data_IF_699522221050
#
_entry.id   IF_699522221050
#
_cell.length_a   1.000
_cell.length_b   1.000
_cell.length_c   1.000
_cell.angle_alpha   90.00
_cell.angle_beta   90.00
_cell.angle_gamma   90.00
#
_symmetry.space_group_name_H-M   'P 1'
#
loop_
_entity.id
_entity.type
_entity.pdbx_description
1 polymer ?
#
# COMPACT_ATOMS: atom_id res chain seq x y z
N UNK A 1 4.11 22.63 22.46
CA UNK A 1 3.96 21.48 21.45
C UNK A 1 2.88 20.51 21.26
N UNK A 2 3.12 20.64 20.13
CA UNK A 2 2.25 18.84 19.70
C UNK A 2 3.25 17.68 19.32
N UNK A 3 2.86 16.79 19.62
CA UNK A 3 3.94 15.19 19.35
C UNK A 3 3.07 14.42 18.85
N UNK A 4 3.06 13.83 17.48
CA UNK A 4 2.21 12.97 16.88
C UNK A 4 2.52 11.49 17.28
N UNK A 5 3.93 11.24 17.66
CA UNK A 5 4.49 10.17 18.11
C UNK A 5 5.73 10.67 19.12
N UNK A 6 5.96 10.28 20.43
CA UNK A 6 6.72 10.39 21.17
C UNK A 6 7.28 9.41 21.84
N UNK A 7 8.45 9.01 22.13
CA UNK A 7 9.37 7.51 22.60
C UNK A 7 8.74 6.42 22.10
N UNK A 8 8.96 5.94 20.93
CA UNK A 8 7.79 4.68 20.98
C UNK A 8 9.22 4.14 19.84
N UNK A 9 9.35 3.01 20.46
CA UNK A 9 10.21 2.10 20.54
C UNK A 9 9.69 0.11 20.63
N UNK A 10 9.89 -0.11 19.44
CA UNK A 10 9.71 -1.36 18.94
C UNK A 10 10.43 -1.97 18.03
N UNK A 11 10.71 -3.83 17.85
CA UNK A 11 11.28 -4.35 16.81
C UNK A 11 9.72 -5.50 16.42
N UNK A 12 9.75 -5.65 14.80
CA UNK A 12 9.33 -6.69 13.89
C UNK A 12 9.79 -7.19 13.65
N UNK A 13 10.13 -8.93 13.81
CA UNK A 13 10.74 -9.54 13.35
C UNK A 13 10.22 -10.51 11.74
N UNK A 14 10.99 -10.96 11.31
CA UNK A 14 10.09 -11.78 9.92
C UNK A 14 9.20 -12.87 10.12
N UNK A 15 8.48 -12.85 9.59
CA UNK A 15 7.37 -13.77 10.02
C UNK A 15 5.90 -13.63 11.36
N UNK A 16 6.40 -11.78 11.89
CA UNK A 16 5.62 -11.62 13.28
C UNK A 16 4.43 -10.87 12.14
N UNK A 17 3.38 -11.40 12.57
CA UNK A 17 2.67 -9.85 12.51
C UNK A 17 2.01 -9.31 13.86
N UNK A 18 1.85 -7.92 13.65
CA UNK A 18 1.84 -6.89 14.49
C UNK A 18 0.38 -6.30 14.24
N UNK A 19 -0.35 -5.87 15.48
CA UNK A 19 -1.65 -5.44 15.57
C UNK A 19 -1.24 -3.65 16.23
N UNK A 20 -1.23 -2.84 15.27
CA UNK A 20 -1.24 -1.21 16.21
C UNK A 20 -2.97 -0.76 16.47
N UNK A 21 -3.16 -0.41 17.65
CA UNK A 21 -4.88 -0.26 18.00
C UNK A 21 -4.22 0.79 18.68
N UNK A 22 -5.59 1.43 19.08
CA UNK A 22 -5.26 3.42 19.86
C UNK A 22 -6.66 3.77 19.21
N UNK A 23 -7.08 4.77 20.12
CA UNK A 23 -7.99 6.20 19.98
C UNK A 23 -7.66 6.90 18.66
N UNK A 24 -8.68 7.50 17.89
CA UNK A 24 -8.81 8.45 16.59
C UNK A 24 -7.58 9.45 17.54
N UNK A 25 -6.55 9.88 16.75
CA UNK A 25 -5.68 10.78 17.49
C UNK A 25 -4.16 10.21 17.89
N UNK A 26 -4.25 8.80 18.17
CA UNK A 26 -3.08 8.31 18.69
C UNK A 26 -1.93 8.15 18.11
N UNK A 27 -1.73 8.60 16.57
CA UNK A 27 -0.42 8.81 16.01
C UNK A 27 -0.44 7.25 15.22
N UNK A 28 -1.33 6.52 15.07
CA UNK A 28 -1.21 5.40 14.11
C UNK A 28 -0.85 5.40 12.73
N UNK A 29 -1.58 6.12 11.96
CA UNK A 29 -1.47 6.80 10.67
C UNK A 29 -0.15 7.29 10.27
N UNK A 30 0.13 8.14 11.58
CA UNK A 30 1.80 8.76 11.71
C UNK A 30 2.90 7.62 11.46
N UNK A 31 2.70 6.74 12.49
CA UNK A 31 3.65 5.81 12.34
C UNK A 31 3.32 4.98 11.45
N UNK A 32 2.61 4.56 10.73
CA UNK A 32 2.16 4.01 9.80
C UNK A 32 3.18 4.61 8.26
N UNK A 33 2.65 5.79 8.36
CA UNK A 33 3.41 6.75 6.76
C UNK A 33 5.06 6.76 7.63
N UNK A 34 5.43 7.08 8.44
CA UNK A 34 7.09 6.91 8.83
C UNK A 34 7.62 5.26 8.71
N UNK A 35 7.02 4.30 8.79
CA UNK A 35 7.65 2.78 8.56
C UNK A 35 7.52 3.41 6.89
N UNK A 36 6.34 3.67 6.21
CA UNK A 36 6.28 3.96 4.48
C UNK A 36 7.38 4.50 4.08
N UNK A 37 8.42 5.14 4.69
CA UNK A 37 9.00 6.41 4.29
C UNK A 37 8.13 7.62 3.41
N UNK A 38 7.36 7.92 4.03
CA UNK A 38 6.22 9.12 3.43
C UNK A 38 6.57 10.22 4.18
N UNK A 39 7.24 10.36 5.38
CA UNK A 39 7.09 11.37 6.31
C UNK A 39 8.86 10.62 7.08
N UNK A 40 9.94 11.55 7.64
CA UNK A 40 10.47 11.14 8.12
C UNK A 40 10.77 11.99 9.72
N UNK A 41 11.54 10.62 10.57
CA UNK A 41 11.40 10.98 11.98
C UNK A 41 11.76 12.48 12.23
N UNK A 42 11.02 13.10 13.09
CA UNK A 42 11.55 14.40 13.82
C UNK A 42 12.60 14.23 14.80
N UNK A 43 13.00 12.96 15.66
CA UNK A 43 13.93 12.24 16.00
C UNK A 43 13.98 10.85 16.08
N UNK A 44 15.06 10.39 16.47
CA UNK A 44 15.41 9.04 16.10
C UNK A 44 15.62 8.51 15.02
N UNK A 45 15.34 6.94 15.08
CA UNK A 45 15.38 6.24 13.51
C UNK A 45 14.50 5.11 13.45
N UNK A 46 14.03 5.04 11.95
CA UNK A 46 13.43 3.86 11.73
C UNK A 46 14.31 2.99 10.40
N UNK A 47 14.75 2.17 10.78
CA UNK A 47 15.12 0.85 9.91
C UNK A 47 14.20 0.04 9.41
N UNK A 48 14.46 -0.31 7.86
CA UNK A 48 13.54 -1.66 8.10
C UNK A 48 14.15 -2.47 6.78
N UNK A 49 14.02 -3.67 6.69
CA UNK A 49 14.70 -3.96 5.77
C UNK A 49 13.96 -5.00 4.35
N UNK A 50 14.37 -5.25 3.40
CA UNK A 50 13.10 -5.78 2.34
C UNK A 50 12.44 -4.71 1.76
N UNK A 51 11.11 -5.11 0.83
CA UNK A 51 10.73 -4.38 0.38
C UNK A 51 9.28 -4.27 1.34
N UNK A 52 8.91 -3.16 0.94
CA UNK A 52 7.13 -2.94 1.70
C UNK A 52 6.27 -2.61 0.97
N UNK A 53 5.46 -3.20 0.87
CA UNK A 53 3.85 -3.31 0.30
C UNK A 53 3.16 -2.71 1.00
N UNK A 54 2.87 -0.61 1.29
CA UNK A 54 2.21 -0.18 1.72
C UNK A 54 0.63 0.10 0.98
N UNK A 55 -0.20 -1.06 1.75
CA UNK A 55 -1.56 -0.87 1.86
C UNK A 55 -2.23 0.39 2.19
N UNK A 56 -1.63 1.72 2.67
CA UNK A 56 -2.21 2.29 3.73
C UNK A 56 -3.33 3.31 3.25
N UNK A 57 -3.37 3.26 1.90
CA UNK A 57 -5.15 4.02 1.48
C UNK A 57 -5.59 2.79 0.73
N UNK A 58 -6.71 2.20 1.29
CA UNK A 58 -7.55 1.43 -0.54
C UNK A 58 -7.53 2.80 -1.16
N UNK A 59 -7.16 2.51 -2.47
CA UNK A 59 -7.80 3.09 -3.34
C UNK A 59 -6.72 4.41 -3.45
N UNK A 60 -5.42 4.38 -3.18
CA UNK A 60 -4.54 5.34 -3.68
C UNK A 60 -3.38 4.62 -4.42
N UNK A 61 -3.06 4.70 -5.46
CA UNK A 61 -2.81 3.95 -6.82
C UNK A 61 -3.26 3.50 -7.65
N UNK A 62 -4.47 3.69 -7.81
CA UNK A 62 -5.46 4.22 -9.21
C UNK A 62 -5.40 5.22 -9.77
N UNK A 63 -5.30 4.55 -11.29
CA UNK A 63 -5.50 5.94 -11.69
C UNK A 63 -6.93 6.01 -12.57
N UNK A 64 -7.65 7.05 -12.14
CA UNK A 64 -9.43 6.67 -12.52
C UNK A 64 -9.25 6.69 -13.86
N UNK A 65 -8.72 7.31 -14.74
CA UNK A 65 -8.91 7.29 -16.06
C UNK A 65 -8.13 6.12 -17.02
N UNK A 66 -7.21 5.25 -16.48
CA UNK A 66 -6.33 4.39 -17.03
C UNK A 66 -7.61 3.11 -16.16
N UNK A 67 -7.66 2.05 -17.39
CA UNK A 67 -8.27 0.74 -17.25
C UNK A 67 -7.48 -0.02 -16.25
N UNK A 68 -8.27 -0.98 -16.00
CA UNK A 68 -8.03 -2.29 -14.69
C UNK A 68 -6.53 -3.01 -15.21
N UNK A 69 -6.60 -3.22 -16.48
CA UNK A 69 -5.34 -4.05 -16.95
C UNK A 69 -4.56 -2.50 -16.86
N UNK A 70 -3.91 -1.43 -16.97
CA UNK A 70 -3.03 -0.22 -16.65
C UNK A 70 -2.95 -0.04 -15.35
N UNK A 71 -3.73 -0.28 -14.34
CA UNK A 71 -3.77 -0.16 -13.36
C UNK A 71 -3.08 -0.92 -12.27
N UNK A 72 -3.25 -2.36 -12.97
CA UNK A 72 -2.26 -3.42 -12.14
C UNK A 72 -1.10 -3.35 -12.84
N UNK A 73 -0.39 -2.66 -13.83
CA UNK A 73 0.82 -2.06 -13.95
C UNK A 73 1.60 -1.43 -13.49
N UNK A 74 1.04 -0.19 -13.35
CA UNK A 74 1.12 0.81 -12.58
C UNK A 74 1.40 0.44 -11.28
N UNK A 75 0.38 0.08 -10.64
CA UNK A 75 0.55 -0.33 -8.67
C UNK A 75 1.49 -1.19 -9.33
N UNK A 76 1.63 -2.46 -9.89
CA UNK A 76 3.14 -3.40 -9.43
C UNK A 76 4.61 -2.88 -9.54
N UNK A 77 4.44 -1.10 -10.33
CA UNK A 77 5.47 -0.75 -10.53
C UNK A 77 6.20 0.21 -9.30
N UNK A 78 4.85 0.85 -9.12
CA UNK A 78 4.89 1.67 -7.63
C UNK A 78 5.57 0.53 -6.18
N UNK A 79 5.04 -0.83 -6.33
CA UNK A 79 5.32 -1.76 -5.31
C UNK A 79 6.71 -2.41 -5.62
N UNK A 80 7.32 -1.91 -6.73
CA UNK A 80 8.64 -2.13 -7.04
C UNK A 80 8.72 -3.42 -8.07
N UNK A 81 7.49 -3.71 -8.54
CA UNK A 81 7.68 -5.23 -9.47
C UNK A 81 8.56 -4.91 -10.88
N UNK A 82 9.45 -5.20 -11.17
CA UNK A 82 9.72 -5.42 -12.77
C UNK A 82 8.67 -5.46 -13.84
N UNK A 83 8.37 -5.21 -14.52
CA UNK A 83 7.25 -5.54 -15.83
C UNK A 83 6.92 -7.25 -15.94
N UNK A 84 8.62 -7.47 -16.01
CA UNK A 84 8.42 -9.41 -16.19
C UNK A 84 7.85 -9.71 -14.98
N UNK A 85 8.22 -9.36 -14.00
CA UNK A 85 7.14 -9.84 -12.56
C UNK A 85 5.41 -9.71 -12.56
N UNK A 86 5.60 -8.88 -13.12
CA UNK A 86 3.79 -8.05 -13.41
C UNK A 86 3.48 -9.43 -14.52
N UNK A 87 3.92 -9.34 -15.42
CA UNK A 87 3.40 -10.26 -16.82
C UNK A 87 3.13 -11.44 -16.05
N UNK A 88 4.48 -12.31 -15.56
CA UNK A 88 4.16 -13.64 -14.64
C UNK A 88 2.94 -13.51 -13.74
N UNK A 89 2.27 -12.76 -13.33
CA UNK A 89 2.07 -12.86 -11.86
C UNK A 89 0.48 -12.41 -12.28
N UNK A 90 -0.03 -11.50 -14.15
CA UNK A 90 -1.26 -11.27 -14.63
C UNK A 90 -2.32 -11.00 -14.48
N UNK A 91 -2.77 -13.23 -14.97
CA UNK A 91 -3.37 -13.84 -15.13
C UNK A 91 -3.98 -14.38 -13.12
N UNK A 92 -3.02 -14.13 -12.38
CA UNK A 92 -3.16 -14.84 -11.32
C UNK A 92 -4.04 -13.35 -10.42
N UNK A 93 -3.45 -12.48 -11.04
CA UNK A 93 -4.21 -11.07 -10.36
C UNK A 93 -5.63 -10.47 -10.99
N UNK A 94 -5.85 -11.06 -12.24
CA UNK A 94 -6.58 -10.62 -13.08
C UNK A 94 -7.91 -11.52 -12.62
N UNK A 95 -7.82 -13.27 -12.09
CA UNK A 95 -8.62 -14.43 -11.63
C UNK A 95 -8.66 -13.82 -9.86
N UNK A 96 -7.62 -13.93 -9.15
CA UNK A 96 -8.04 -13.04 -7.88
C UNK A 96 -9.13 -11.91 -7.17
N UNK A 97 -8.80 -10.90 -8.35
CA UNK A 97 -9.99 -10.04 -8.65
C UNK A 97 -11.17 -10.38 -8.74
N UNK A 98 -11.17 -10.96 -9.76
CA UNK A 98 -12.90 -11.28 -10.25
C UNK A 98 -13.22 -10.39 -11.03
N UNK A 99 -12.36 -9.55 -11.87
CA UNK A 99 -12.50 -8.40 -12.63
C UNK A 99 -12.39 -8.25 -14.17
N UNK A 100 -12.47 -9.82 -14.73
CA UNK A 100 -11.56 -9.77 -16.11
C UNK A 100 -12.47 -9.05 -16.93
N UNK A 101 -13.64 -9.18 -17.24
CA UNK A 101 -14.94 -8.46 -18.01
C UNK A 101 -14.64 -7.15 -18.30
N UNK A 102 -14.48 -6.27 -16.73
CA UNK A 102 -14.08 -4.67 -16.83
C UNK A 102 -12.87 -4.54 -17.13
N UNK A 103 -11.50 -5.32 -16.77
CA UNK A 103 -10.28 -5.58 -17.43
C UNK A 103 -9.80 -4.16 -18.17
N UNK A 104 -10.42 -3.77 -19.48
CA UNK A 104 -10.33 -2.53 -20.54
C UNK A 104 -11.35 -1.67 -19.72
N UNK A 105 -12.30 -1.24 -18.86
CA UNK A 105 -13.11 -0.23 -18.65
C UNK A 105 -12.19 0.51 -17.62
N UNK A 106 -12.03 2.13 -17.97
CA UNK A 106 -11.56 3.05 -16.69
C UNK A 106 -11.88 2.63 -15.58
N UNK A 107 -11.07 2.89 -14.69
CA UNK A 107 -11.18 2.47 -13.30
C UNK A 107 -12.42 3.42 -12.66
N UNK A 108 -12.50 4.18 -13.11
CA UNK A 108 -13.70 5.78 -12.48
C UNK A 108 -15.05 5.17 -12.90
N UNK A 109 -15.17 4.01 -13.44
CA UNK A 109 -16.60 3.31 -13.79
C UNK A 109 -16.51 1.82 -13.17
N UNK A 110 -15.57 1.68 -12.00
CA UNK A 110 -16.02 0.55 -11.57
C UNK A 110 -17.09 0.49 -10.26
N UNK A 111 -17.47 -0.10 -9.90
CA UNK A 111 -17.96 -0.28 -8.37
C UNK A 111 -17.39 -0.18 -6.98
N UNK A 112 -17.53 0.36 -6.01
CA UNK A 112 -16.94 0.45 -5.08
C UNK A 112 -16.23 -0.64 -4.33
N UNK A 113 -17.58 -1.55 -4.71
CA UNK A 113 -16.70 -3.03 -4.38
C UNK A 113 -15.39 -3.89 -5.29
N UNK A 114 -15.04 -3.10 -6.31
CA UNK A 114 -14.47 -3.75 -7.27
C UNK A 114 -13.39 -2.92 -7.58
N UNK A 115 -13.03 -1.75 -6.52
CA UNK A 115 -11.91 -0.69 -6.03
C UNK A 115 -10.56 -1.39 -5.01
#
# INVERSE_FOLDING_TARGET
DFWALRDVSFEVRQGETVGIIGRNGAGKSTLLKMLSRVVAPSAGRAEMYGRLASLLEVGTGFHAELTGRENIYLNGAILGMKKAEIDRKFDEIVDFSEIEQFLDTPVKRYSSGMY
#
